data_IF_896908149074
#
_entry.id   IF_896908149074
#
_cell.length_a   1.000
_cell.length_b   1.000
_cell.length_c   1.000
_cell.angle_alpha   90.00
_cell.angle_beta   90.00
_cell.angle_gamma   90.00
#
_symmetry.space_group_name_H-M   'P 1'
#
loop_
_entity.id
_entity.type
_entity.pdbx_description
1 polymer ?
#
# COMPACT_ATOMS: atom_id res chain seq x y z
N UNK A 1 26.53 -49.21 -36.96
CA UNK A 1 25.37 -49.61 -36.79
C UNK A 1 23.88 -49.45 -37.36
N UNK A 2 24.11 -50.38 -38.25
CA UNK A 2 22.79 -50.45 -39.58
C UNK A 2 21.74 -50.19 -39.00
N UNK A 3 20.75 -49.03 -39.29
CA UNK A 3 19.56 -49.02 -39.21
C UNK A 3 18.51 -49.84 -40.49
N UNK A 4 17.63 -50.25 -40.48
CA UNK A 4 17.47 -51.17 -41.25
C UNK A 4 16.19 -50.36 -42.34
N UNK A 5 16.10 -50.02 -43.67
CA UNK A 5 15.57 -48.96 -44.40
C UNK A 5 13.60 -49.17 -44.08
N UNK A 6 13.14 -49.66 -43.55
CA UNK A 6 12.12 -50.06 -43.40
C UNK A 6 11.59 -48.93 -42.24
N UNK A 7 12.47 -48.86 -41.32
CA UNK A 7 12.17 -47.76 -40.31
C UNK A 7 11.96 -46.11 -41.06
N UNK A 8 12.85 -46.04 -41.86
CA UNK A 8 12.70 -44.29 -42.65
C UNK A 8 11.44 -44.14 -43.50
N UNK A 9 11.06 -45.27 -44.16
CA UNK A 9 9.50 -45.30 -44.57
C UNK A 9 8.55 -44.80 -43.80
N UNK A 10 8.76 -45.28 -42.76
CA UNK A 10 7.45 -45.24 -41.57
C UNK A 10 7.48 -43.81 -40.74
N UNK A 11 8.60 -43.28 -41.05
CA UNK A 11 8.85 -41.78 -40.44
C UNK A 11 8.39 -40.67 -41.60
N UNK A 12 8.63 -41.19 -42.81
CA UNK A 12 8.69 -40.15 -43.92
C UNK A 12 6.94 -39.98 -43.82
N UNK A 13 6.36 -41.02 -43.96
CA UNK A 13 4.88 -41.22 -43.96
C UNK A 13 4.01 -40.61 -42.88
N UNK A 14 4.32 -40.55 -41.99
CA UNK A 14 4.08 -40.10 -40.21
C UNK A 14 4.09 -38.53 -40.83
N UNK A 15 5.27 -37.78 -41.03
CA UNK A 15 5.29 -36.51 -41.43
C UNK A 15 4.70 -35.99 -42.19
N UNK A 16 4.52 -36.86 -43.65
CA UNK A 16 3.59 -36.37 -44.68
C UNK A 16 1.71 -36.48 -44.03
N UNK A 17 1.54 -37.28 -43.11
CA UNK A 17 0.23 -36.98 -43.08
C UNK A 17 -0.04 -35.91 -42.06
N UNK A 18 0.77 -35.32 -41.30
CA UNK A 18 1.00 -34.17 -40.38
C UNK A 18 0.64 -32.61 -41.26
N UNK A 19 1.20 -33.29 -42.18
CA UNK A 19 1.28 -31.61 -43.24
C UNK A 19 0.35 -31.67 -44.24
N UNK A 20 -0.71 -32.41 -43.88
CA UNK A 20 -2.20 -32.45 -45.03
C UNK A 20 -3.34 -32.56 -43.77
N UNK A 21 -2.85 -32.15 -42.22
CA UNK A 21 -3.67 -31.82 -41.41
C UNK A 21 -4.25 -30.07 -41.65
N UNK A 22 -3.15 -29.74 -41.76
CA UNK A 22 -3.57 -27.98 -41.51
C UNK A 22 -4.05 -27.15 -42.61
N UNK A 23 -4.57 -27.76 -43.76
CA UNK A 23 -5.27 -26.94 -44.38
C UNK A 23 -7.06 -26.83 -44.24
N UNK A 24 -7.41 -27.40 -42.85
CA UNK A 24 -8.72 -27.14 -42.81
C UNK A 24 -9.08 -25.74 -42.50
N UNK A 25 -9.51 -24.82 -43.39
CA UNK A 25 -9.74 -23.28 -43.58
C UNK A 25 -10.96 -23.38 -42.54
N UNK A 26 -11.24 -23.00 -41.45
CA UNK A 26 -12.21 -22.45 -41.01
C UNK A 26 -12.59 -21.50 -41.65
N UNK A 27 -13.86 -21.81 -41.99
CA UNK A 27 -15.12 -20.66 -42.14
C UNK A 27 -15.46 -20.04 -41.16
N UNK A 28 -15.08 -18.76 -40.66
CA UNK A 28 -15.51 -18.24 -39.56
C UNK A 28 -17.08 -17.46 -40.59
N UNK A 29 -18.21 -17.63 -39.92
CA UNK A 29 -19.11 -16.83 -40.37
C UNK A 29 -19.22 -15.65 -40.64
N UNK A 30 -19.17 -14.54 -41.43
CA UNK A 30 -19.41 -13.35 -41.57
C UNK A 30 -19.91 -12.68 -40.20
N UNK A 31 -19.54 -12.15 -39.27
CA UNK A 31 -20.10 -11.82 -38.55
C UNK A 31 -20.02 -10.25 -38.91
N UNK A 32 -21.29 -9.82 -39.23
CA UNK A 32 -21.55 -8.08 -39.70
C UNK A 32 -20.43 -7.11 -38.55
N UNK A 33 -20.38 -6.30 -38.90
CA UNK A 33 -19.89 -5.68 -37.95
C UNK A 33 -20.39 -4.60 -37.28
N UNK A 34 -20.73 -4.96 -36.00
CA UNK A 34 -21.59 -4.48 -35.09
C UNK A 34 -21.68 -3.23 -35.09
N UNK A 35 -22.49 -1.93 -35.23
CA UNK A 35 -22.15 -0.71 -35.66
C UNK A 35 -21.20 -0.25 -34.65
N UNK A 36 -20.16 0.60 -34.52
CA UNK A 36 -18.83 1.17 -34.08
C UNK A 36 -19.60 1.81 -33.54
N UNK A 37 -19.45 1.64 -31.97
CA UNK A 37 -20.35 2.10 -30.32
C UNK A 37 -18.91 3.38 -30.80
N UNK A 38 -19.16 4.72 -31.17
CA UNK A 38 -17.96 5.97 -30.76
C UNK A 38 -17.40 5.53 -29.42
N UNK A 39 -16.35 5.24 -29.16
CA UNK A 39 -15.31 5.04 -27.85
C UNK A 39 -15.23 6.81 -28.21
N UNK A 40 -15.99 7.79 -27.18
CA UNK A 40 -15.95 8.79 -26.48
C UNK A 40 -14.37 8.73 -26.28
N UNK A 41 -13.08 9.00 -26.25
CA UNK A 41 -12.35 8.97 -25.83
C UNK A 41 -12.38 11.02 -25.04
N UNK A 42 -12.68 11.10 -23.97
CA UNK A 42 -13.02 12.25 -23.03
C UNK A 42 -11.31 12.35 -22.79
N UNK A 43 -10.50 12.70 -23.46
CA UNK A 43 -9.16 13.14 -22.84
C UNK A 43 -9.19 14.17 -21.88
N UNK A 44 -9.80 14.09 -20.84
CA UNK A 44 -9.64 14.55 -19.04
C UNK A 44 -8.45 15.73 -18.92
N UNK A 45 -8.98 16.92 -19.64
CA UNK A 45 -7.39 17.64 -19.84
C UNK A 45 -7.84 18.53 -18.17
N UNK A 46 -8.13 17.48 -17.32
CA UNK A 46 -8.32 18.12 -16.24
C UNK A 46 -7.42 17.52 -14.94
N UNK A 47 -6.82 18.21 -13.51
CA UNK A 47 -6.62 17.45 -12.44
C UNK A 47 -7.76 17.00 -11.64
N UNK A 48 -8.04 16.42 -10.82
CA UNK A 48 -9.02 16.09 -9.78
C UNK A 48 -8.17 16.32 -8.29
N UNK A 49 -8.52 17.05 -7.32
CA UNK A 49 -7.53 16.88 -6.46
C UNK A 49 -9.11 16.37 -4.95
N UNK A 50 -8.97 15.48 -4.62
CA UNK A 50 -9.68 15.39 -3.21
C UNK A 50 -9.23 16.20 -2.46
N UNK A 51 -9.82 17.03 -1.68
CA UNK A 51 -9.71 17.10 -0.71
C UNK A 51 -10.82 16.98 0.63
N UNK A 52 -10.31 17.00 1.83
CA UNK A 52 -11.26 16.27 3.20
C UNK A 52 -10.49 17.43 4.13
N UNK A 53 -11.59 18.35 4.52
CA UNK A 53 -11.42 19.40 5.54
C UNK A 53 -12.19 19.04 6.80
N UNK A 54 -11.36 19.29 7.97
CA UNK A 54 -11.47 18.80 9.59
C UNK A 54 -11.28 20.05 10.14
N UNK A 55 -12.28 20.34 11.42
CA UNK A 55 -12.45 21.60 11.84
C UNK A 55 -10.60 21.25 13.30
N UNK A 56 -10.80 21.54 14.74
CA UNK A 56 -9.72 21.94 15.45
C UNK A 56 -10.37 20.51 16.29
N UNK A 57 -11.54 20.16 16.65
CA UNK A 57 -12.01 19.01 17.00
C UNK A 57 -11.95 17.92 16.19
N UNK A 58 -11.37 17.70 14.66
CA UNK A 58 -11.45 16.50 13.66
C UNK A 58 -12.79 16.41 13.33
N UNK A 59 -13.55 17.26 13.98
CA UNK A 59 -15.07 16.72 12.69
C UNK A 59 -15.23 17.37 11.97
N UNK A 60 -15.60 16.19 10.76
CA UNK A 60 -15.72 16.96 8.87
C UNK A 60 -16.47 18.08 8.88
N UNK A 61 -16.24 19.19 8.26
CA UNK A 61 -16.84 20.01 7.57
C UNK A 61 -17.18 20.28 6.26
N UNK A 62 -18.49 20.57 6.06
CA UNK A 62 -19.43 20.19 4.73
C UNK A 62 -19.72 21.83 4.03
N UNK A 63 -19.40 22.88 5.20
CA UNK A 63 -19.99 24.00 4.63
C UNK A 63 -19.42 25.02 3.86
N UNK A 64 -18.41 24.34 2.99
CA UNK A 64 -17.29 25.39 2.27
C UNK A 64 -17.80 25.22 1.38
N UNK A 65 -17.35 26.39 0.25
CA UNK A 65 -17.55 26.63 -0.72
C UNK A 65 -16.25 26.68 -1.95
N UNK A 66 -16.64 27.03 -3.36
CA UNK A 66 -15.46 26.95 -4.30
C UNK A 66 -14.42 28.05 -4.13
N UNK A 67 -14.63 29.41 -3.49
CA UNK A 67 -14.48 30.55 -3.45
C UNK A 67 -13.65 30.24 -2.36
N UNK A 68 -13.61 29.45 -1.09
CA UNK A 68 -12.47 28.75 0.47
C UNK A 68 -12.14 28.14 -0.16
N UNK A 69 -11.58 28.23 -1.34
CA UNK A 69 -10.60 26.92 -1.43
C UNK A 69 -9.21 27.96 -2.51
N UNK A 70 -7.67 27.29 -2.18
CA UNK A 70 -6.49 28.21 -3.17
C UNK A 70 -5.49 26.65 -3.57
N UNK A 71 -5.45 26.62 -5.30
CA UNK A 71 -5.01 25.82 -5.40
C UNK A 71 -3.36 26.37 -6.13
N UNK A 72 -2.56 25.95 -5.94
CA UNK A 72 -1.05 26.20 -6.13
C UNK A 72 -0.77 25.11 -6.95
N UNK A 73 0.25 25.15 -8.29
CA UNK A 73 0.96 24.22 -8.78
C UNK A 73 2.30 24.97 -9.08
N UNK A 74 3.53 24.49 -8.48
CA UNK A 74 4.78 24.71 -8.35
C UNK A 74 4.72 26.28 -7.90
N UNK A 75 4.16 26.55 -7.04
CA UNK A 75 3.59 27.91 -5.97
C UNK A 75 2.63 28.89 -7.58
N UNK A 76 2.41 28.01 -8.18
CA UNK A 76 1.60 29.24 -8.85
C UNK A 76 -0.01 28.92 -8.69
N UNK A 77 -0.45 30.00 -8.53
CA UNK A 77 -2.23 29.70 -8.27
C UNK A 77 -2.36 29.55 -9.86
N UNK A 78 -3.52 28.30 -9.17
CA UNK A 78 -4.70 27.79 -10.61
C UNK A 78 -5.81 28.00 -10.42
N UNK A 79 -6.63 28.81 -10.87
CA UNK A 79 -7.94 29.02 -11.28
C UNK A 79 -8.53 27.33 -11.31
N UNK A 80 -9.86 26.88 -10.11
CA UNK A 80 -10.68 26.26 -10.17
C UNK A 80 -11.70 25.99 -11.66
N UNK A 81 -11.51 24.90 -12.34
CA UNK A 81 -12.69 24.94 -13.53
C UNK A 81 -14.13 23.94 -12.75
N UNK A 82 -13.79 23.02 -11.57
CA UNK A 82 -14.80 22.23 -10.82
C UNK A 82 -14.92 22.28 -9.63
N UNK A 83 -16.10 22.29 -9.05
CA UNK A 83 -16.00 21.89 -7.70
C UNK A 83 -17.45 20.95 -7.22
N UNK A 84 -16.88 20.13 -6.55
CA UNK A 84 -18.21 19.25 -6.42
C UNK A 84 -18.42 18.48 -4.75
N UNK A 85 -19.00 18.88 -4.24
CA UNK A 85 -19.52 18.33 -2.87
C UNK A 85 -19.65 17.06 -2.56
N UNK A 86 -18.67 15.73 -2.25
CA UNK A 86 -19.26 14.24 -2.29
C UNK A 86 -20.01 14.10 -0.81
N UNK A 87 -20.94 13.95 -0.22
CA UNK A 87 -21.29 13.60 0.34
C UNK A 87 -21.53 12.42 1.02
N UNK A 88 -20.96 11.29 1.99
CA UNK A 88 -21.41 9.96 2.61
C UNK A 88 -22.74 10.18 3.21
N UNK A 89 -23.58 9.13 2.08
CA UNK A 89 -24.96 8.53 2.41
C UNK A 89 -25.02 8.32 3.76
N UNK A 90 -25.32 8.52 4.96
CA UNK A 90 -25.52 8.27 6.43
C UNK A 90 -26.75 7.50 6.08
N UNK A 91 -26.71 6.17 6.35
CA UNK A 91 -27.83 5.07 6.54
C UNK A 91 -28.46 5.60 7.51
N UNK A 92 -29.23 6.85 7.75
CA UNK A 92 -30.71 7.21 8.01
C UNK A 92 -31.80 6.22 7.82
N UNK A 93 -32.00 5.66 8.67
CA UNK A 93 -33.23 4.87 8.90
C UNK A 93 -33.94 5.80 7.96
N UNK A 94 -34.54 5.59 6.83
CA UNK A 94 -36.00 5.87 6.27
C UNK A 94 -37.19 5.82 7.34
N UNK A 95 -37.54 6.82 7.74
CA UNK A 95 -38.51 6.73 8.62
C UNK A 95 -40.19 6.47 8.13
N UNK A 96 -40.78 4.97 7.90
CA UNK A 96 -41.75 4.79 7.36
C UNK A 96 -42.37 5.47 6.95
N UNK A 97 -42.41 6.06 5.33
CA UNK A 97 -43.19 7.06 4.77
C UNK A 97 -44.54 7.03 5.21
N UNK A 98 -45.23 8.64 5.52
CA UNK A 98 -46.27 8.47 6.03
C UNK A 98 -47.00 8.58 4.69
N UNK A 99 -48.39 8.15 4.61
CA UNK A 99 -49.35 7.68 3.42
C UNK A 99 -49.96 9.15 2.64
N UNK A 100 -49.37 8.99 1.31
CA UNK A 100 -49.64 9.81 0.66
C UNK A 100 -51.39 10.28 0.75
N UNK A 101 -51.86 11.15 0.71
CA UNK A 101 -53.12 11.86 0.09
C UNK A 101 -53.47 11.45 -1.25
N UNK A 102 -54.65 11.52 -1.52
CA UNK A 102 -55.18 10.62 -2.55
C UNK A 102 -54.92 11.80 -4.00
N UNK A 103 -54.19 11.25 -5.34
CA UNK A 103 -53.77 12.38 -5.83
C UNK A 103 -55.15 12.39 -6.56
N UNK A 104 -55.81 14.30 -7.04
CA UNK A 104 -56.60 14.28 -7.70
C UNK A 104 -56.15 14.43 -9.30
N UNK A 105 -57.07 13.87 -10.38
CA UNK A 105 -56.62 13.63 -11.32
C UNK A 105 -56.27 14.78 -12.18
N UNK A 106 -55.31 15.40 -13.08
CA UNK A 106 -55.16 16.50 -13.76
C UNK A 106 -54.18 17.50 -13.42
N UNK A 107 -52.80 17.27 -13.79
CA UNK A 107 -51.90 18.16 -14.27
C UNK A 107 -50.67 17.53 -14.59
N UNK A 108 -50.22 17.43 -15.72
CA UNK A 108 -48.92 17.42 -16.58
C UNK A 108 -47.76 18.42 -15.72
N UNK A 109 -46.99 17.80 -15.00
CA UNK A 109 -45.96 18.41 -14.22
C UNK A 109 -44.46 18.18 -15.25
N UNK A 110 -44.04 18.77 -15.22
CA UNK A 110 -42.70 18.71 -16.29
C UNK A 110 -41.53 17.35 -15.45
N UNK A 111 -41.20 16.28 -16.13
CA UNK A 111 -40.14 15.72 -15.92
C UNK A 111 -39.08 15.98 -15.38
N UNK A 112 -38.77 16.56 -13.58
CA UNK A 112 -37.54 16.64 -13.49
C UNK A 112 -37.17 15.25 -13.71
N UNK A 113 -35.98 15.23 -14.50
CA UNK A 113 -35.06 14.21 -14.50
C UNK A 113 -33.86 14.14 -13.16
N UNK A 114 -34.63 13.42 -12.46
CA UNK A 114 -34.04 13.16 -10.98
C UNK A 114 -32.34 12.59 -11.70
N UNK A 115 -31.25 13.51 -11.57
CA UNK A 115 -29.98 13.20 -11.72
C UNK A 115 -29.80 12.61 -10.53
N UNK A 116 -30.15 11.02 -10.94
CA UNK A 116 -29.04 10.17 -9.90
C UNK A 116 -28.02 10.06 -9.69
N UNK A 117 -27.36 10.61 -8.67
CA UNK A 117 -25.80 11.00 -8.25
C UNK A 117 -25.09 9.66 -7.99
N UNK A 118 -25.09 8.89 -9.15
CA UNK A 118 -23.65 7.93 -8.73
C UNK A 118 -22.97 8.31 -7.55
N UNK A 119 -23.14 7.83 -6.34
CA UNK A 119 -21.86 7.49 -5.46
C UNK A 119 -20.80 6.95 -6.02
N UNK A 120 -19.49 7.92 -5.71
CA UNK A 120 -18.61 6.82 -6.63
C UNK A 120 -18.07 5.63 -5.55
N UNK A 121 -17.88 4.46 -6.00
CA UNK A 121 -18.06 3.25 -5.37
C UNK A 121 -16.60 3.55 -4.48
N UNK A 122 -16.48 3.11 -3.50
CA UNK A 122 -15.19 2.41 -2.36
C UNK A 122 -14.50 1.04 -2.95
N UNK A 123 -13.29 1.71 -3.61
CA UNK A 123 -11.93 -0.06 -3.02
C UNK A 123 -11.30 0.17 -2.26
N UNK A 124 -11.31 -0.91 -1.35
CA UNK A 124 -10.07 -0.58 -0.44
C UNK A 124 -10.23 -2.20 -0.08
N UNK A 125 -8.58 -2.19 0.06
CA UNK A 125 -7.46 -3.17 -0.06
C UNK A 125 -7.00 -3.09 1.66
N UNK A 126 -6.95 -4.16 2.15
CA UNK A 126 -6.22 -4.43 3.44
C UNK A 126 -5.28 -5.27 2.93
N UNK A 127 -3.55 -4.73 2.95
CA UNK A 127 -2.68 -5.45 2.78
C UNK A 127 -2.17 -5.65 4.37
N UNK A 128 -1.96 -6.67 4.72
CA UNK A 128 -1.68 -7.16 6.08
C UNK A 128 -0.19 -8.04 5.44
N UNK A 129 1.03 -7.20 5.62
CA UNK A 129 2.83 -7.60 5.68
C UNK A 129 3.10 -8.90 6.72
N UNK A 130 2.26 -10.05 6.56
CA UNK A 130 2.70 -11.34 7.28
C UNK A 130 4.36 -11.72 7.13
N UNK A 131 5.15 -11.19 6.49
CA UNK A 131 6.45 -11.16 6.23
C UNK A 131 7.42 -10.42 7.54
N UNK A 132 6.85 -9.11 7.49
CA UNK A 132 7.38 -8.42 8.74
C UNK A 132 6.44 -8.64 9.52
N UNK A 133 5.11 -8.94 9.98
CA UNK A 133 4.46 -9.28 10.77
C UNK A 133 5.24 -10.30 11.75
N UNK A 134 5.14 -10.05 13.57
CA UNK A 134 5.29 -10.99 14.00
C UNK A 134 4.32 -11.69 14.63
N UNK A 135 4.13 -12.70 15.21
CA UNK A 135 2.87 -13.77 15.77
C UNK A 135 1.92 -13.26 16.60
N UNK A 136 2.79 -12.33 17.51
CA UNK A 136 1.66 -11.62 18.48
C UNK A 136 1.13 -9.80 17.62
N UNK A 137 1.84 -9.84 17.19
CA UNK A 137 0.82 -8.73 16.04
C UNK A 137 0.28 -8.92 15.29
N UNK A 138 0.18 -10.27 14.58
CA UNK A 138 -0.56 -10.35 13.72
C UNK A 138 -1.61 -10.59 14.67
N UNK A 139 -1.88 -11.61 15.77
CA UNK A 139 -2.99 -12.39 16.19
C UNK A 139 -3.81 -10.69 16.69
N UNK A 140 -2.90 -9.43 17.23
CA UNK A 140 -3.67 -8.44 17.60
C UNK A 140 -4.48 -7.66 16.32
N UNK A 141 -4.10 -7.79 15.11
CA UNK A 141 -4.18 -6.93 14.09
C UNK A 141 -5.29 -8.04 13.81
N UNK A 142 -5.45 -9.36 13.06
CA UNK A 142 -6.66 -10.22 12.98
C UNK A 142 -7.36 -9.64 14.16
N UNK A 143 -7.58 -9.61 15.52
CA UNK A 143 -8.40 -9.33 16.43
C UNK A 143 -8.99 -8.29 16.29
N UNK A 144 -8.20 -7.18 16.23
CA UNK A 144 -8.70 -5.59 15.49
C UNK A 144 -9.51 -5.81 14.18
N UNK A 145 -9.06 -6.00 13.54
CA UNK A 145 -9.97 -6.23 11.82
C UNK A 145 -11.26 -6.91 12.25
N UNK A 146 -11.29 -8.01 12.96
CA UNK A 146 -12.49 -9.06 13.06
C UNK A 146 -13.64 -8.04 14.00
N UNK A 147 -13.32 -7.51 14.17
CA UNK A 147 -14.35 -6.36 15.71
C UNK A 147 -14.93 -5.35 14.64
N UNK A 148 -13.65 -4.67 13.44
CA UNK A 148 -13.59 -3.69 12.97
C UNK A 148 -14.74 -3.85 11.68
N UNK A 149 -14.02 -4.51 10.48
CA UNK A 149 -14.31 -4.69 8.98
C UNK A 149 -16.21 -4.98 9.17
N UNK A 150 -16.91 -5.44 10.23
CA UNK A 150 -18.24 -5.72 10.02
C UNK A 150 -18.58 -3.97 10.05
N UNK A 151 -17.87 -3.40 10.60
CA UNK A 151 -18.65 -1.87 11.02
C UNK A 151 -18.38 -0.39 10.38
N UNK A 152 -16.87 -0.89 9.84
CA UNK A 152 -15.85 0.42 9.11
C UNK A 152 -16.33 0.18 7.91
N UNK A 153 -17.03 -0.63 6.92
CA UNK A 153 -17.45 -0.38 5.80
C UNK A 153 -18.71 0.36 5.29
N UNK A 154 -19.31 0.68 4.45
CA UNK A 154 -20.08 1.05 3.99
C UNK A 154 -20.54 -0.41 2.62
N UNK A 155 -22.29 -0.05 2.77
CA UNK A 155 -22.48 -1.25 2.00
C UNK A 155 -22.22 -1.38 0.64
N UNK A 156 -22.11 0.09 0.39
CA UNK A 156 -21.65 0.47 -1.26
C UNK A 156 -20.12 0.08 -1.27
N UNK A 157 -19.64 -0.33 -0.07
CA UNK A 157 -17.92 -0.43 -0.61
C UNK A 157 -17.53 -1.85 -0.86
N UNK A 158 -16.76 -1.73 -1.65
CA UNK A 158 -16.02 -3.35 -1.92
C UNK A 158 -14.39 -3.40 -0.97
N UNK A 159 -14.15 -4.36 -0.53
CA UNK A 159 -13.06 -4.62 -0.03
C UNK A 159 -12.52 -5.86 -0.46
N UNK A 160 -10.77 -5.69 -0.29
CA UNK A 160 -10.17 -6.82 -0.28
C UNK A 160 -9.46 -7.49 0.97
N UNK A 161 -9.19 -8.14 1.23
CA UNK A 161 -8.05 -8.91 2.42
C UNK A 161 -6.84 -9.20 1.59
N UNK A 162 -5.70 -8.98 1.76
CA UNK A 162 -4.08 -9.96 1.19
C UNK A 162 -3.84 -9.82 1.92
N UNK A 163 -2.30 -10.47 2.01
CA UNK A 163 -1.10 -10.42 2.32
C UNK A 163 -0.09 -10.79 1.60
N UNK A 164 0.91 -10.37 1.83
CA UNK A 164 2.32 -10.27 0.81
C UNK A 164 3.04 -11.83 0.78
N UNK A 165 2.10 -13.00 1.55
CA UNK A 165 2.52 -14.15 1.26
C UNK A 165 1.66 -14.94 0.10
N UNK A 166 0.39 -14.40 -0.09
CA UNK A 166 -0.66 -14.70 -1.22
C UNK A 166 -1.79 -14.86 -0.70
N UNK A 167 -2.35 -14.57 0.49
CA UNK A 167 -3.32 -14.73 0.54
C UNK A 167 -4.28 -13.71 0.17
N UNK A 168 -5.43 -13.77 -0.26
CA UNK A 168 -6.58 -13.16 -0.98
C UNK A 168 -8.03 -13.39 -1.29
N UNK A 169 -8.67 -12.52 -0.49
CA UNK A 169 -9.97 -12.90 -0.55
C UNK A 169 -10.68 -12.39 -1.94
N UNK A 170 -10.15 -11.65 -2.82
CA UNK A 170 -10.80 -11.22 -4.02
C UNK A 170 -11.55 -10.15 -3.51
N UNK A 171 -11.82 -8.68 -4.39
CA UNK A 171 -12.67 -7.97 -4.21
C UNK A 171 -14.18 -8.08 -3.69
N UNK A 172 -15.01 -8.27 -2.54
CA UNK A 172 -16.08 -8.40 -1.93
C UNK A 172 -16.98 -7.33 -1.11
N UNK A 173 -18.41 -7.76 -1.17
CA UNK A 173 -18.69 -7.16 -0.24
C UNK A 173 -19.50 -7.66 1.12
N UNK A 174 -18.98 -8.94 1.01
CA UNK A 174 -19.36 -10.18 2.11
C UNK A 174 -18.03 -9.69 3.21
N UNK A 175 -18.92 -9.43 4.14
CA UNK A 175 -17.82 -9.32 5.41
C UNK A 175 -17.37 -9.89 5.93
N UNK A 176 -18.18 -11.58 5.71
CA UNK A 176 -17.56 -12.74 6.73
C UNK A 176 -16.49 -13.22 5.66
N UNK A 177 -16.38 -13.62 4.48
CA UNK A 177 -15.49 -13.72 3.70
C UNK A 177 -14.16 -12.89 3.88
N UNK A 178 -14.03 -11.19 4.23
CA UNK A 178 -13.13 -10.96 4.74
C UNK A 178 -12.71 -11.25 5.63
N UNK A 179 -13.33 -11.31 6.95
CA UNK A 179 -13.21 -11.88 8.23
C UNK A 179 -12.19 -13.12 7.84
N UNK A 180 -13.08 -14.23 7.00
CA UNK A 180 -12.50 -15.64 7.12
C UNK A 180 -10.90 -15.23 6.56
N UNK A 181 -10.88 -14.51 5.59
CA UNK A 181 -9.49 -14.19 4.88
C UNK A 181 -8.16 -13.55 5.94
N UNK A 182 -8.47 -12.99 6.58
CA UNK A 182 -7.50 -12.18 7.79
C UNK A 182 -7.41 -13.45 8.76
N UNK A 183 -8.38 -14.74 8.76
CA UNK A 183 -7.86 -15.32 9.99
C UNK A 183 -6.89 -16.92 9.24
N UNK A 184 -7.14 -16.47 7.91
CA UNK A 184 -6.50 -17.80 7.27
C UNK A 184 -4.79 -16.72 6.79
N UNK A 185 -4.72 -15.90 7.54
CA UNK A 185 -2.82 -15.34 7.21
C UNK A 185 -2.28 -15.57 8.28
N UNK A 186 -1.24 -16.26 8.62
CA UNK A 186 -0.47 -16.49 9.11
C UNK A 186 1.14 -16.05 8.81
N UNK A 187 1.72 -15.89 10.41
CA UNK A 187 2.56 -15.18 10.09
C UNK A 187 4.08 -15.59 9.46
N UNK A 188 4.82 -14.80 8.85
CA UNK A 188 5.71 -15.84 7.69
C UNK A 188 7.30 -15.13 8.38
N UNK A 189 6.99 -14.33 9.14
CA UNK A 189 8.43 -13.29 10.00
C UNK A 189 9.39 -14.61 10.02
N UNK A 190 10.59 -14.54 9.60
CA UNK A 190 11.75 -14.95 9.56
C UNK A 190 12.51 -14.74 10.82
N UNK A 191 12.78 -13.28 11.22
CA UNK A 191 12.78 -12.86 12.44
C UNK A 191 12.18 -13.22 13.73
N UNK A 192 11.66 -14.12 13.88
CA UNK A 192 10.63 -15.14 15.20
C UNK A 192 12.08 -16.51 15.27
N UNK A 193 13.22 -15.57 16.40
CA UNK A 193 13.94 -16.59 17.21
C UNK A 193 13.39 -17.01 17.67
N UNK A 194 12.94 -18.68 17.29
CA UNK A 194 12.48 -19.54 18.34
C UNK A 194 13.75 -20.69 18.82
N UNK A 195 14.75 -20.06 18.29
CA UNK A 195 16.44 -20.71 18.63
C UNK A 195 16.71 -19.29 18.92
N UNK A 196 17.67 -18.52 19.90
CA UNK A 196 18.53 -17.31 19.77
C UNK A 196 19.95 -17.58 18.74
N UNK A 197 19.90 -17.25 17.51
CA UNK A 197 20.91 -17.35 16.76
C UNK A 197 22.12 -16.31 17.10
N UNK A 198 22.84 -17.61 16.70
CA UNK A 198 24.61 -17.01 17.17
C UNK A 198 25.25 -16.86 16.13
N UNK A 199 25.74 -14.94 16.51
CA UNK A 199 25.34 -14.12 16.68
C UNK A 199 23.51 -13.83 16.56
N UNK A 200 23.12 -13.04 17.71
CA UNK A 200 22.03 -12.45 17.48
C UNK A 200 21.60 -10.85 16.75
N UNK A 201 21.56 -11.19 15.48
CA UNK A 201 21.64 -9.91 14.47
C UNK A 201 20.33 -9.82 13.68
N UNK A 202 20.04 -8.40 13.47
CA UNK A 202 18.80 -7.82 12.95
C UNK A 202 19.40 -7.45 11.63
N UNK A 203 18.44 -7.43 10.64
CA UNK A 203 18.39 -6.79 9.20
C UNK A 203 19.19 -5.67 9.33
N UNK A 204 19.18 -4.56 10.22
CA UNK A 204 19.77 -3.43 10.12
C UNK A 204 21.12 -2.89 10.76
N UNK A 205 21.66 -4.16 11.46
CA UNK A 205 22.92 -4.74 12.37
C UNK A 205 24.10 -5.48 10.96
N UNK A 206 23.17 -6.26 10.44
CA UNK A 206 23.25 -6.76 9.64
C UNK A 206 23.84 -6.14 8.37
N UNK A 207 23.53 -4.98 7.75
CA UNK A 207 23.94 -3.38 6.80
C UNK A 207 25.12 -3.02 7.23
N UNK A 208 24.51 -2.60 8.61
CA UNK A 208 25.92 -1.75 9.22
C UNK A 208 27.17 -2.27 9.12
N UNK A 209 27.31 -3.67 9.15
CA UNK A 209 28.31 -4.82 9.20
C UNK A 209 28.93 -4.93 8.26
N UNK A 210 28.02 -5.09 6.93
CA UNK A 210 28.68 -5.76 5.34
C UNK A 210 28.41 -4.36 4.37
N UNK A 211 27.31 -3.51 4.69
CA UNK A 211 27.80 -2.23 3.88
C UNK A 211 28.32 -1.36 4.41
N UNK A 212 27.84 -1.01 5.62
CA UNK A 212 28.76 0.01 6.01
C UNK A 212 29.70 0.59 7.05
N UNK A 213 30.42 -1.05 7.18
CA UNK A 213 31.60 -1.34 7.35
C UNK A 213 32.03 -1.16 8.68
N UNK A 214 30.67 -0.68 9.53
CA UNK A 214 30.61 -0.32 11.29
C UNK A 214 31.16 -1.09 12.20
N UNK A 215 32.61 -1.23 12.23
CA UNK A 215 33.48 -1.81 12.88
C UNK A 215 32.85 -1.55 14.57
N UNK A 216 31.97 -0.91 14.93
CA UNK A 216 31.37 -1.27 16.75
C UNK A 216 30.40 -1.93 16.73
N UNK A 217 29.40 -1.98 15.60
CA UNK A 217 28.88 -3.15 15.08
C UNK A 217 29.05 -4.38 14.77
N UNK A 218 30.16 -4.95 14.67
CA UNK A 218 31.01 -5.91 14.01
C UNK A 218 31.49 -5.92 15.72
N UNK A 219 32.12 -5.39 15.82
CA UNK A 219 33.02 -6.00 17.55
C UNK A 219 32.06 -6.24 19.10
N UNK A 220 30.69 -5.63 18.46
CA UNK A 220 29.83 -6.33 19.28
C UNK A 220 29.28 -7.11 19.05
N UNK A 221 29.08 -7.53 17.67
CA UNK A 221 28.60 -8.90 17.42
C UNK A 221 29.75 -10.01 17.51
N UNK A 222 30.92 -9.85 17.40
CA UNK A 222 32.01 -10.62 17.43
C UNK A 222 31.68 -11.14 19.21
N UNK A 223 31.18 -10.04 19.95
CA UNK A 223 31.46 -10.77 21.57
C UNK A 223 30.09 -11.17 21.84
N UNK A 224 29.18 -10.92 21.22
CA UNK A 224 27.79 -11.43 21.12
C UNK A 224 27.70 -12.43 20.31
N UNK A 225 29.04 -13.24 19.45
CA UNK A 225 29.44 -14.76 18.88
C UNK A 225 29.81 -15.21 20.00
N UNK A 226 31.23 -14.26 20.94
CA UNK A 226 31.89 -15.47 21.48
C UNK A 226 31.04 -15.70 22.89
N UNK A 227 29.83 -15.36 23.39
CA UNK A 227 29.36 -15.46 24.56
C UNK A 227 28.34 -16.61 24.34
N UNK A 228 27.51 -16.14 23.32
CA UNK A 228 26.65 -17.08 22.89
C UNK A 228 26.54 -18.43 22.67
N UNK A 229 27.93 -18.50 21.77
CA UNK A 229 28.55 -20.24 21.61
C UNK A 229 29.69 -20.37 22.69
N UNK A 230 30.15 -19.48 23.91
CA UNK A 230 30.78 -20.42 25.19
C UNK A 230 32.14 -20.22 24.32
N UNK A 231 32.80 -19.89 23.59
CA UNK A 231 33.83 -19.51 23.19
C UNK A 231 34.85 -18.95 23.79
N UNK A 232 36.15 -19.46 24.39
CA UNK A 232 37.41 -18.25 24.63
C UNK A 232 38.09 -17.04 23.83
N UNK A 233 37.63 -15.80 24.49
CA UNK A 233 38.12 -15.03 23.28
C UNK A 233 39.96 -14.89 22.96
N UNK A 234 40.61 -15.64 24.05
CA UNK A 234 41.66 -15.30 23.83
C UNK A 234 42.05 -16.43 22.44
N UNK A 235 41.36 -17.11 22.22
CA UNK A 235 41.31 -18.63 21.27
C UNK A 235 40.91 -18.64 20.60
N UNK A 236 39.67 -18.28 20.20
CA UNK A 236 38.46 -18.19 18.87
C UNK A 236 38.28 -17.20 18.39
N UNK A 237 38.22 -16.07 18.67
CA UNK A 237 38.10 -14.20 17.95
C UNK A 237 37.87 -14.38 16.56
N UNK A 238 38.80 -15.20 15.94
CA UNK A 238 38.50 -15.33 14.54
C UNK A 238 37.59 -16.40 13.99
N UNK A 239 37.22 -17.06 15.43
CA UNK A 239 36.20 -17.80 14.72
C UNK A 239 34.64 -17.29 14.85
N UNK A 240 34.69 -16.46 16.00
CA UNK A 240 33.39 -15.44 16.05
C UNK A 240 33.63 -14.73 14.59
N UNK A 241 34.78 -14.12 14.28
CA UNK A 241 34.50 -12.91 13.17
C UNK A 241 33.98 -13.65 11.59
N UNK A 242 34.29 -14.94 11.47
CA UNK A 242 33.86 -15.98 10.66
C UNK A 242 32.25 -15.73 10.41
N UNK A 243 31.82 -16.21 12.08
CA UNK A 243 30.39 -16.59 12.41
C UNK A 243 29.48 -15.39 11.92
N UNK A 244 30.40 -14.34 12.76
CA UNK A 244 29.04 -12.87 12.27
C UNK A 244 29.20 -12.83 10.92
N UNK A 245 30.16 -12.58 10.00
CA UNK A 245 30.04 -12.54 8.72
C UNK A 245 29.63 -13.11 7.69
N UNK A 246 29.43 -14.32 8.11
CA UNK A 246 28.15 -15.40 7.79
C UNK A 246 26.70 -14.92 7.94
N UNK A 247 26.71 -15.22 9.56
CA UNK A 247 25.58 -14.43 9.95
C UNK A 247 24.79 -13.20 9.52
N UNK A 248 25.61 -12.00 8.91
CA UNK A 248 25.11 -10.86 8.37
C UNK A 248 24.93 -10.83 7.33
N UNK A 249 25.74 -11.82 6.06
CA UNK A 249 25.66 -11.78 4.84
C UNK A 249 24.27 -13.23 4.99
N UNK A 250 23.77 -13.74 5.60
CA UNK A 250 22.81 -14.38 4.97
C UNK A 250 21.54 -13.81 5.56
N UNK A 251 21.14 -12.84 6.94
CA UNK A 251 20.18 -12.11 7.08
C UNK A 251 19.91 -10.95 6.36
N UNK A 252 21.02 -10.48 5.88
CA UNK A 252 21.09 -9.37 4.73
C UNK A 252 20.00 -10.09 3.75
N UNK A 253 20.36 -10.84 3.22
CA UNK A 253 20.32 -11.56 1.72
C UNK A 253 18.79 -12.05 1.96
N UNK A 254 18.35 -12.47 3.38
CA UNK A 254 16.97 -12.73 3.80
C UNK A 254 16.08 -11.21 3.92
N UNK A 255 16.56 -10.44 4.50
CA UNK A 255 16.19 -9.12 4.97
C UNK A 255 15.55 -8.81 3.39
N UNK A 256 17.10 -8.04 2.64
CA UNK A 256 16.29 -7.29 0.88
C UNK A 256 15.27 -8.42 0.27
N UNK A 257 15.39 -9.33 0.48
CA UNK A 257 14.36 -10.71 -0.37
C UNK A 257 12.85 -10.33 0.09
N UNK A 258 12.36 -10.24 1.51
CA UNK A 258 11.75 -9.81 1.84
C UNK A 258 11.31 -8.27 1.66
N UNK A 259 11.91 -7.60 1.89
CA UNK A 259 11.72 -6.14 1.75
C UNK A 259 11.29 -6.23 0.07
N UNK A 260 12.15 -6.58 -1.04
CA UNK A 260 11.38 -6.64 -2.62
C UNK A 260 10.23 -7.55 -2.47
N UNK A 261 9.69 -7.97 -1.88
CA UNK A 261 8.98 -8.73 -2.28
C UNK A 261 7.69 -8.22 -1.78
N UNK A 262 7.61 -7.47 -0.55
CA UNK A 262 6.63 -6.52 -0.22
C UNK A 262 6.52 -5.26 -0.74
N UNK A 263 7.56 -4.71 -1.56
CA UNK A 263 7.73 -3.57 -2.01
C UNK A 263 6.82 -4.17 -3.55
N UNK A 264 7.19 -5.26 -4.29
CA UNK A 264 6.90 -5.86 -5.67
C UNK A 264 5.06 -6.17 -5.09
N UNK A 265 4.95 -6.59 -3.88
CA UNK A 265 3.63 -6.83 -3.82
C UNK A 265 2.42 -5.56 -4.04
N UNK A 266 2.67 -4.50 -3.15
CA UNK A 266 2.25 -3.12 -3.00
C UNK A 266 2.40 -2.86 -4.39
N UNK A 267 3.68 -2.42 -4.97
CA UNK A 267 3.24 -2.03 -6.69
C UNK A 267 1.92 -2.42 -7.59
N UNK A 268 2.29 -3.91 -7.61
CA UNK A 268 0.85 -4.92 -8.08
C UNK A 268 -0.29 -4.72 -7.81
N UNK A 269 -0.47 -4.45 -6.31
CA UNK A 269 -1.81 -3.77 -5.68
C UNK A 269 -2.16 -2.75 -6.50
N UNK A 270 -1.15 -1.77 -6.33
CA UNK A 270 -1.61 -0.32 -7.03
C UNK A 270 -2.18 -0.89 -8.58
N UNK A 271 -1.36 -1.43 -9.43
CA UNK A 271 -0.90 -1.61 -10.84
C UNK A 271 -3.00 -2.37 -10.78
N UNK A 272 -2.99 -3.40 -10.37
CA UNK A 272 -4.36 -3.81 -10.13
C UNK A 272 -5.50 -3.14 -9.60
N UNK A 273 -5.53 -2.13 -8.76
CA UNK A 273 -6.27 -1.13 -8.35
C UNK A 273 -7.17 0.04 -9.36
N UNK A 274 -5.54 0.32 -9.86
CA UNK A 274 -5.79 1.70 -11.10
C UNK A 274 -6.96 0.99 -11.97
N UNK A 275 -6.88 0.64 -12.61
CA UNK A 275 -8.20 -0.34 -13.14
C UNK A 275 -9.60 0.33 -12.57
N UNK A 276 -10.03 -0.04 -11.10
CA UNK A 276 -10.91 0.35 -10.80
C UNK A 276 -11.23 1.65 -10.72
N UNK A 277 -13.04 1.75 -11.10
CA UNK A 277 -13.49 2.79 -11.21
C UNK A 277 -13.75 3.47 -9.30
N UNK A 278 -13.35 4.47 -9.42
CA UNK A 278 -14.18 5.69 -7.49
C UNK A 278 -12.88 5.44 -7.12
N UNK A 279 -13.40 6.01 -6.25
CA UNK A 279 -12.11 5.85 -4.56
C UNK A 279 -11.20 4.78 -4.40
N UNK A 280 -9.92 4.79 -4.44
CA UNK A 280 -9.03 3.66 -4.26
C UNK A 280 -8.22 3.78 -3.03
N UNK A 281 -8.33 2.61 -1.53
CA UNK A 281 -7.89 3.06 -0.98
C UNK A 281 -6.91 2.04 -0.32
N UNK A 282 -5.13 1.81 -0.58
CA UNK A 282 -4.67 1.03 -0.04
C UNK A 282 -5.02 0.77 1.87
N UNK A 283 -4.58 0.13 2.64
CA UNK A 283 -4.62 0.38 4.04
C UNK A 283 -3.35 -0.84 4.21
N UNK A 284 -1.67 -0.44 4.56
CA UNK A 284 -1.13 -1.15 4.64
C UNK A 284 -0.91 -1.33 5.86
N UNK A 285 -1.27 -2.36 6.44
CA UNK A 285 -0.60 -3.10 8.06
C UNK A 285 0.12 -3.85 8.06
N UNK A 286 1.55 -2.97 8.71
CA UNK A 286 2.92 -3.62 8.89
C UNK A 286 3.44 -3.36 10.13
N UNK A 287 4.58 -3.92 10.44
CA UNK A 287 5.03 -3.26 11.50
C UNK A 287 5.86 -2.04 11.01
N UNK A 288 6.20 -1.88 9.77
CA UNK A 288 7.29 -1.14 8.84
C UNK A 288 8.50 -2.06 8.81
N UNK A 289 9.01 -1.48 7.67
CA UNK A 289 10.43 -2.49 7.31
C UNK A 289 11.34 -1.34 6.89
N UNK A 290 12.50 -2.19 6.60
CA UNK A 290 13.76 -1.26 6.20
C UNK A 290 13.58 -1.01 4.88
N UNK A 291 13.91 0.35 3.88
CA UNK A 291 14.46 0.70 2.43
C UNK A 291 15.45 1.22 2.81
N UNK A 292 17.12 0.04 2.95
CA UNK A 292 18.49 0.57 3.32
C UNK A 292 19.02 0.58 2.44
N UNK A 293 19.08 -0.41 1.13
CA UNK A 293 19.30 -0.59 -0.05
C UNK A 293 19.24 0.92 -0.82
N UNK A 294 20.11 1.00 -1.69
CA UNK A 294 19.95 1.95 -2.81
C UNK A 294 18.54 1.74 -3.48
N UNK A 295 18.38 0.23 -4.19
CA UNK A 295 17.82 -0.18 -4.60
C UNK A 295 15.89 -0.32 -4.11
N UNK A 296 15.87 -0.76 -2.82
CA UNK A 296 14.72 -0.67 -2.61
C UNK A 296 13.84 0.68 -2.03
N UNK A 297 15.13 2.08 -1.65
CA UNK A 297 15.00 3.33 -1.84
C UNK A 297 14.22 4.13 -2.70
N UNK A 298 15.18 3.13 -4.36
CA UNK A 298 14.48 3.49 -5.50
C UNK A 298 13.15 2.92 -5.73
N UNK A 299 13.42 2.02 -5.79
CA UNK A 299 11.44 0.93 -5.89
C UNK A 299 10.44 1.35 -4.99
N UNK A 300 10.84 1.76 -3.86
CA UNK A 300 9.72 2.62 -2.94
C UNK A 300 9.51 3.98 -3.62
N UNK A 301 10.26 5.13 -3.78
CA UNK A 301 10.37 5.99 -4.30
C UNK A 301 9.15 6.14 -5.85
N UNK A 302 9.39 4.88 -6.60
CA UNK A 302 8.74 4.87 -7.67
C UNK A 302 7.46 4.30 -7.46
N UNK A 303 7.19 3.58 -6.06
CA UNK A 303 5.78 3.24 -5.90
C UNK A 303 4.80 4.30 -5.48
N UNK A 304 5.78 5.37 -5.06
CA UNK A 304 4.80 6.57 -4.18
C UNK A 304 4.03 7.09 -5.12
N UNK A 305 4.88 7.55 -6.58
CA UNK A 305 4.73 8.03 -7.60
C UNK A 305 4.38 7.54 -8.64
N UNK A 306 4.00 6.05 -8.80
CA UNK A 306 3.26 5.53 -9.60
C UNK A 306 1.71 5.53 -8.81
N UNK A 307 1.75 5.37 -7.74
CA UNK A 307 0.27 4.64 -6.55
C UNK A 307 -0.61 6.96 -7.01
N UNK A 308 0.39 7.69 -6.49
CA UNK A 308 -0.01 8.90 -6.93
C UNK A 308 -0.44 9.14 -8.48
N UNK A 309 -0.35 8.31 -9.47
CA UNK A 309 -0.68 8.59 -10.97
C UNK A 309 -1.61 8.18 -11.38
N UNK A 310 -1.61 6.71 -10.81
CA UNK A 310 -2.88 5.64 -10.48
C UNK A 310 -4.27 6.34 -9.84
N UNK A 311 -3.86 7.41 -8.43
CA UNK A 311 -5.27 7.92 -8.03
C UNK A 311 -5.22 6.75 -6.38
N UNK A 312 -4.06 5.99 -6.38
CA UNK A 312 -4.61 5.00 -5.47
C UNK A 312 -3.86 6.10 -3.79
N UNK A 313 -4.88 6.07 -2.91
CA UNK A 313 -4.31 6.52 -1.53
C UNK A 313 -4.00 5.10 -0.37
N UNK A 314 -2.64 5.62 -0.58
CA UNK A 314 -2.09 4.55 0.96
C UNK A 314 -2.07 4.79 1.68
N UNK A 315 -3.09 4.33 3.07
CA UNK A 315 -2.81 4.62 4.41
C UNK A 315 -2.15 3.55 5.02
N UNK A 316 -1.35 3.91 6.36
CA UNK A 316 -0.74 2.80 6.82
C UNK A 316 -0.84 2.93 8.62
N UNK A 317 -1.03 1.69 8.63
CA UNK A 317 -0.99 1.10 10.18
C UNK A 317 -0.30 0.64 10.85
N UNK A 318 0.79 1.05 11.59
CA UNK A 318 1.85 0.64 12.74
C UNK A 318 1.48 -0.99 13.48
N UNK A 319 1.72 -1.75 12.91
CA UNK A 319 0.70 -2.97 13.64
C UNK A 319 1.78 -3.11 15.11
N UNK A 320 3.04 -2.70 14.84
CA UNK A 320 3.57 -2.73 16.04
C UNK A 320 3.02 -2.52 17.79
N UNK A 321 2.16 -1.42 17.44
CA UNK A 321 1.53 -0.89 18.60
C UNK A 321 2.56 -0.03 19.59
N UNK A 322 1.79 0.05 20.65
CA UNK A 322 3.42 0.63 21.79
C UNK A 322 4.85 0.02 21.63
N UNK A 323 5.81 0.34 21.97
CA UNK A 323 7.02 -0.89 21.94
C UNK A 323 8.33 0.50 22.51
N UNK A 324 8.92 -0.34 23.27
CA UNK A 324 9.83 0.56 24.24
C UNK A 324 11.59 0.15 23.38
N UNK A 325 12.39 1.36 23.53
CA UNK A 325 13.52 1.09 22.99
C UNK A 325 15.09 0.90 23.59
N UNK A 326 14.25 0.44 24.74
CA UNK A 326 15.17 0.19 26.11
C UNK A 326 15.30 -1.30 26.07
N UNK A 327 16.90 -1.45 26.41
CA UNK A 327 16.92 -3.50 26.48
C UNK A 327 16.29 -3.27 28.41
N UNK A 328 15.58 -5.02 27.68
CA UNK A 328 15.04 -4.78 29.14
C UNK A 328 16.43 -5.36 30.16
N UNK A 329 15.46 -5.00 31.12
CA UNK A 329 16.64 -5.28 32.27
C UNK A 329 17.02 -6.42 32.48
N UNK A 330 16.57 -7.78 32.22
CA UNK A 330 16.87 -9.17 31.85
C UNK A 330 17.78 -9.18 30.65
N UNK A 331 18.33 -8.37 30.00
CA UNK A 331 19.15 -8.68 29.02
C UNK A 331 20.46 -7.71 29.77
N UNK A 332 20.36 -6.67 30.76
CA UNK A 332 21.14 -6.31 30.85
C UNK A 332 22.62 -6.91 31.95
N UNK A 333 22.99 -7.18 31.37
CA UNK A 333 24.96 -7.92 32.49
C UNK A 333 25.54 -7.06 32.92
N UNK A 334 26.33 -7.55 34.40
CA UNK A 334 26.83 -6.56 35.07
C UNK A 334 28.34 -6.24 34.41
N UNK A 335 28.29 -5.15 34.25
CA UNK A 335 30.35 -4.26 33.90
C UNK A 335 29.92 -3.31 33.09
N UNK A 336 31.21 -2.55 33.43
CA UNK A 336 31.05 -1.07 32.36
C UNK A 336 31.19 -1.38 30.88
N UNK A 337 31.85 -2.44 30.28
CA UNK A 337 32.03 -3.18 28.81
C UNK A 337 30.53 -3.23 28.31
N UNK A 338 29.63 -3.96 29.15
CA UNK A 338 28.30 -4.00 29.21
C UNK A 338 27.59 -2.92 28.98
N UNK A 339 27.65 -1.75 29.59
CA UNK A 339 27.15 -0.61 29.44
C UNK A 339 27.37 0.20 28.33
N UNK A 340 28.50 0.05 27.85
CA UNK A 340 28.64 0.26 26.11
C UNK A 340 28.18 -0.46 25.33
N UNK A 341 28.03 -1.39 25.48
CA UNK A 341 27.92 -2.53 24.31
C UNK A 341 26.00 -2.45 23.90
N UNK A 342 25.37 -2.13 25.34
CA UNK A 342 23.81 -1.88 25.52
C UNK A 342 23.27 -0.47 25.41
N UNK A 343 24.70 0.43 25.05
CA UNK A 343 24.23 1.76 24.73
C UNK A 343 24.63 1.52 23.47
N UNK A 344 24.95 1.14 22.44
CA UNK A 344 25.24 0.68 20.60
C UNK A 344 24.31 0.21 20.67
N UNK A 345 23.71 -1.09 20.96
CA UNK A 345 22.56 -1.94 20.44
C UNK A 345 21.01 -0.97 20.74
N UNK A 346 20.85 -0.09 21.90
CA UNK A 346 20.02 0.32 21.88
C UNK A 346 19.76 1.61 20.96
N UNK A 347 20.65 2.30 20.49
CA UNK A 347 21.06 3.17 19.11
C UNK A 347 20.74 2.87 17.77
N UNK A 348 21.19 1.83 17.97
CA UNK A 348 20.78 0.62 16.51
C UNK A 348 19.42 0.80 16.45
N UNK A 349 18.43 -0.38 17.79
CA UNK A 349 17.34 -0.43 17.67
C UNK A 349 16.60 0.73 17.40
N UNK A 350 17.00 2.00 17.97
CA UNK A 350 16.22 3.44 17.39
C UNK A 350 15.92 3.91 16.24
N UNK A 351 17.23 3.77 15.74
CA UNK A 351 18.13 4.17 14.50
C UNK A 351 16.89 2.82 13.47
N UNK A 352 16.96 1.73 13.45
CA UNK A 352 16.57 0.87 12.59
C UNK A 352 14.44 1.38 13.17
N UNK A 353 13.89 1.53 14.05
CA UNK A 353 12.61 2.18 14.32
C UNK A 353 12.21 2.74 13.66
N UNK A 354 12.48 4.01 13.57
CA UNK A 354 12.79 5.18 13.02
C UNK A 354 12.97 5.30 11.25
N UNK A 355 13.81 4.20 10.69
CA UNK A 355 14.14 3.90 9.30
C UNK A 355 12.43 2.91 8.88
N UNK A 356 12.39 2.16 9.96
CA UNK A 356 10.88 1.66 9.51
C UNK A 356 9.80 1.88 9.63
N UNK A 357 9.57 2.99 10.29
CA UNK A 357 8.18 4.26 10.72
C UNK A 357 8.32 5.32 9.49
N UNK A 358 9.72 5.57 8.48
CA UNK A 358 9.92 6.38 7.76
C UNK A 358 9.31 5.73 6.23
N UNK A 359 9.51 4.60 6.29
CA UNK A 359 8.73 4.32 4.80
C UNK A 359 7.20 3.95 4.86
N UNK A 360 6.50 3.60 6.18
CA UNK A 360 5.40 3.69 6.35
C UNK A 360 4.72 5.27 6.56
N UNK A 361 5.35 6.25 6.92
CA UNK A 361 4.77 7.69 6.79
C UNK A 361 4.97 8.10 5.70
N UNK A 362 5.94 7.58 4.68
CA UNK A 362 6.42 8.45 3.12
C UNK A 362 5.08 8.08 2.57
N UNK A 363 4.98 6.36 2.18
CA UNK A 363 4.06 5.82 1.59
C UNK A 363 2.18 6.25 1.85
N UNK A 364 2.25 6.69 2.89
CA UNK A 364 1.08 7.42 3.13
C UNK A 364 1.30 8.92 2.79
N UNK A 365 1.96 9.60 3.52
CA UNK A 365 2.31 10.81 2.86
C UNK A 365 2.33 11.45 1.40
N UNK A 366 3.27 10.72 0.61
CA UNK A 366 3.45 10.71 -0.61
C UNK A 366 2.23 10.84 -0.89
N UNK A 367 1.03 9.54 -0.85
CA UNK A 367 -0.29 9.58 -1.67
C UNK A 367 -1.68 10.46 -1.04
N UNK A 368 -1.10 10.81 -0.19
CA UNK A 368 -1.75 12.03 0.48
C UNK A 368 -2.93 11.01 1.97
N UNK A 369 -2.62 10.10 1.59
CA UNK A 369 -2.90 8.97 3.24
C UNK A 369 -2.41 9.32 4.50
N UNK A 370 -2.86 8.41 5.46
CA UNK A 370 -2.67 8.35 6.89
C UNK A 370 -1.99 7.63 7.45
N UNK A 371 -0.56 8.03 8.34
CA UNK A 371 -0.41 7.03 9.13
C UNK A 371 -0.89 6.61 10.50
N UNK A 372 -0.87 6.19 10.47
CA UNK A 372 -1.50 5.72 12.27
C UNK A 372 -0.75 5.36 13.21
N UNK A 373 -0.12 5.51 14.22
CA UNK A 373 1.44 5.27 14.79
C UNK A 373 1.38 5.04 16.19
N UNK A 374 2.22 4.37 16.59
CA UNK A 374 2.52 4.36 18.34
C UNK A 374 1.20 4.70 19.04
N UNK A 375 0.52 3.72 18.75
CA UNK A 375 -0.67 3.59 19.75
C UNK A 375 -1.25 1.53 19.81
N UNK A 376 -1.74 1.44 21.41
CA UNK A 376 -2.22 -0.13 20.88
C UNK A 376 -3.58 0.10 20.89
N UNK A 377 -4.54 1.20 20.58
CA UNK A 377 -6.13 1.25 19.42
C UNK A 377 -5.79 0.83 18.58
N UNK A 378 -5.14 -0.27 17.84
CA UNK A 378 -5.49 -1.00 16.66
C UNK A 378 -6.79 -0.42 15.81
N UNK A 379 -7.90 -1.39 16.82
CA UNK A 379 -9.04 -1.30 16.25
C UNK A 379 -9.53 0.16 15.87
N UNK A 380 -9.10 1.09 16.84
CA UNK A 380 -9.34 2.25 16.24
C UNK A 380 -8.65 2.68 15.35
N UNK A 381 -7.66 2.42 15.40
CA UNK A 381 -6.58 2.91 14.06
C UNK A 381 -7.06 2.39 12.60
N UNK A 382 -7.75 1.20 12.69
CA UNK A 382 -7.86 0.69 11.71
C UNK A 382 -9.43 0.87 10.84
N UNK A 383 -10.63 1.41 11.94
CA UNK A 383 -11.76 2.04 11.98
C UNK A 383 -11.34 3.82 11.14
N UNK A 384 -10.31 4.30 11.58
CA UNK A 384 -9.82 5.78 11.29
C UNK A 384 -9.46 5.71 9.84
N UNK A 385 -8.89 5.16 9.68
CA UNK A 385 -8.07 4.48 8.08
C UNK A 385 -9.37 3.99 6.83
N UNK A 386 -10.06 3.70 7.44
CA UNK A 386 -11.11 2.75 6.78
C UNK A 386 -12.33 3.80 6.45
N UNK A 387 -12.35 4.18 8.07
CA UNK A 387 -13.20 5.94 7.36
C UNK A 387 -13.38 6.35 5.87
N UNK A 388 -14.41 6.22 5.36
CA UNK A 388 -14.84 7.16 4.62
C UNK A 388 -15.20 8.60 5.17
N UNK A 389 -14.78 9.74 4.73
CA UNK A 389 -14.86 11.35 5.34
C UNK A 389 -15.84 11.25 4.52
N UNK A 390 -16.74 12.18 5.76
CA UNK A 390 -18.50 12.43 5.96
C UNK A 390 -18.71 13.30 4.40
N UNK A 391 -17.34 14.38 4.26
CA UNK A 391 -17.30 15.39 3.18
C UNK A 391 -16.27 15.05 2.37
N UNK A 392 -16.40 15.23 1.08
CA UNK A 392 -15.07 15.57 0.26
C UNK A 392 -15.30 16.32 -0.97
N UNK A 393 -14.14 17.48 -0.73
CA UNK A 393 -14.30 18.07 -1.93
C UNK A 393 -13.45 17.55 -2.73
N UNK A 394 -14.34 17.64 -4.43
CA UNK A 394 -13.76 17.33 -5.56
C UNK A 394 -13.14 18.57 -5.85
N UNK A 395 -11.82 19.38 -5.91
CA UNK A 395 -11.81 20.42 -6.78
C UNK A 395 -11.06 19.76 -8.08
N UNK A 396 -11.25 20.86 -9.04
CA UNK A 396 -10.74 20.33 -10.16
C UNK A 396 -9.89 21.75 -11.31
N UNK A 397 -9.22 21.58 -11.66
CA UNK A 397 -8.67 22.92 -12.53
C UNK A 397 -7.69 22.28 -14.16
N UNK A 398 -7.92 22.93 -15.00
CA UNK A 398 -8.00 22.25 -16.24
C UNK A 398 -6.21 22.36 -16.76
N UNK A 399 -5.56 21.21 -17.01
CA UNK A 399 -4.23 21.22 -17.83
C UNK A 399 -3.95 21.54 -18.84
N UNK A 400 -4.53 23.08 -19.62
CA UNK A 400 -4.78 23.41 -21.04
C UNK A 400 -3.22 24.25 -21.38
N UNK A 401 -3.02 25.20 -19.68
CA UNK A 401 -2.03 25.47 -19.93
C UNK A 401 -0.70 24.99 -18.92
N UNK A 402 -0.62 23.80 -18.99
CA UNK A 402 0.49 23.11 -17.65
C UNK A 402 0.95 22.42 -18.86
N UNK A 403 2.91 22.99 -19.45
CA UNK A 403 3.76 22.07 -19.96
C UNK A 403 3.71 20.51 -19.98
N UNK A 404 3.56 19.75 -21.01
CA UNK A 404 3.23 18.27 -20.97
C UNK A 404 4.94 17.98 -20.85
N UNK A 405 5.43 17.61 -19.86
CA UNK A 405 6.63 17.39 -19.77
C UNK A 405 6.49 16.27 -18.52
N UNK A 406 5.98 15.16 -18.41
CA UNK A 406 5.82 14.08 -17.62
C UNK A 406 5.90 14.32 -16.19
N UNK A 407 6.54 15.63 -15.90
CA UNK A 407 7.48 15.69 -14.46
C UNK A 407 6.19 15.98 -13.26
N UNK A 408 6.77 15.73 -12.02
CA UNK A 408 6.00 15.52 -10.54
C UNK A 408 5.78 17.25 -10.90
N UNK A 409 4.69 17.41 -10.44
CA UNK A 409 4.25 18.70 -10.63
C UNK A 409 3.67 19.37 -8.81
N UNK A 410 4.16 19.63 -8.11
CA UNK A 410 3.88 19.66 -6.34
C UNK A 410 2.65 20.74 -6.34
N UNK A 411 1.24 20.11 -5.91
CA UNK A 411 -0.18 20.84 -5.08
C UNK A 411 0.19 21.51 -4.10
N UNK A 412 -0.46 22.59 -4.02
CA UNK A 412 -0.62 23.02 -2.64
C UNK A 412 -2.14 23.53 -2.28
N UNK A 413 -2.78 23.11 -1.76
CA UNK A 413 -4.28 23.21 -1.57
C UNK A 413 -4.58 24.44 0.06
N UNK A 414 -4.97 25.31 0.10
CA UNK A 414 -5.28 26.45 1.17
C UNK A 414 -6.75 26.20 0.73
N UNK A 415 -6.67 26.84 2.38
CA UNK A 415 -8.20 26.86 2.60
C UNK A 415 -8.88 28.43 3.21
N UNK A 416 -9.40 29.17 3.58
CA UNK A 416 -9.16 30.96 3.33
C UNK A 416 -10.02 30.54 4.86
N UNK A 417 -9.75 29.82 5.53
CA UNK A 417 -10.45 29.84 6.88
C UNK A 417 -9.73 29.29 8.04
N UNK A 418 -9.10 30.39 9.42
CA UNK A 418 -8.66 29.81 10.35
C UNK A 418 -9.31 28.53 11.04
N UNK A 419 -8.28 27.86 11.81
CA UNK A 419 -8.58 26.52 12.64
C UNK A 419 -8.53 25.14 11.59
N UNK A 420 -8.60 25.53 10.31
CA UNK A 420 -9.11 24.16 9.74
C UNK A 420 -7.76 23.29 9.48
N UNK A 421 -7.94 21.88 9.38
CA UNK A 421 -7.25 20.61 8.72
C UNK A 421 -7.52 20.51 7.62
N UNK A 422 -6.44 20.77 6.78
CA UNK A 422 -6.62 20.09 5.28
C UNK A 422 -5.66 19.22 4.62
N UNK A 423 -6.62 17.70 4.31
CA UNK A 423 -5.73 16.63 3.52
C UNK A 423 -5.97 16.83 1.75
N UNK A 424 -5.37 17.15 1.20
CA UNK A 424 -5.01 16.98 0.13
C UNK A 424 -3.98 15.60 -0.33
N UNK A 425 -3.96 15.63 -1.67
CA UNK A 425 -3.13 15.40 -2.23
C UNK A 425 -1.91 15.74 -2.67
N UNK A 426 -0.19 15.42 -2.20
CA UNK A 426 0.60 17.04 -2.91
C UNK A 426 1.16 17.04 -4.02
N UNK A 427 0.71 16.35 -5.22
CA UNK A 427 0.62 16.42 -6.65
C UNK A 427 0.40 15.93 -7.57
N UNK A 428 0.46 16.15 -8.87
CA UNK A 428 0.24 14.76 -9.57
C UNK A 428 1.35 14.94 -10.79
N UNK A 429 1.74 14.22 -11.68
CA UNK A 429 2.11 14.25 -13.08
C UNK A 429 1.56 14.89 -13.75
N UNK A 430 2.25 15.27 -14.95
CA UNK A 430 2.08 16.35 -15.95
C UNK A 430 1.55 15.21 -16.97
N UNK A 431 0.77 15.59 -17.78
CA UNK A 431 1.29 14.38 -19.35
C UNK A 431 2.23 14.53 -20.02
N UNK A 432 2.45 13.12 -20.40
CA UNK A 432 3.75 13.12 -21.16
C UNK A 432 3.18 14.15 -22.48
N UNK A 433 4.85 14.44 -23.02
CA UNK A 433 4.15 14.88 -24.68
C UNK A 433 3.93 13.85 -25.59
N UNK A 434 2.58 13.97 -26.16
CA UNK A 434 2.59 13.01 -27.29
C UNK A 434 3.71 12.74 -28.17
N UNK A 435 4.19 11.73 -28.60
CA UNK A 435 5.08 11.32 -29.28
C UNK A 435 4.66 11.14 -30.63
N UNK A 436 4.61 12.03 -31.31
CA UNK A 436 4.62 12.42 -33.12
C UNK A 436 4.55 10.84 -33.29
N UNK A 437 3.04 10.24 -33.48
CA UNK A 437 3.09 9.21 -34.55
C UNK A 437 3.61 9.44 -35.60
N UNK A 438 5.30 9.26 -35.82
CA UNK A 438 5.60 9.27 -37.25
C UNK A 438 5.16 7.88 -38.38
#
# INVERSE_FOLDING_TARGET
MNIPARCLSAIVLICLALVLCTQAAAQHPNETPAPGGARIQVHVNAVLIPVVVRDAQGLAVGTLKLDDFQVFDKDKPRALSGFTIVKRATLQSESPASPLPPEAPGASAPTATRQSTVVPQRFIVFLLDDLHLSFGNLAQVQKAAIQILPRSLAESDMAAVVSTSGTNSGLTRDRATLQEAVMKIKSQNHDQHTQRDCPDLDYYRANLIQNGHDNAAFEAAVRDALSCANLDPKIYTHVAEGMVRTAASRILTAGDSDVHTTLGFVKELIRRMSGLPGQRTLILVSPGFLTITPEAMSAKSEIIDYAAQCNVTINALDAKALYTTEIDASERGAGSEYSLAAGNESQSRRESLELSENVMAEFADGTGGTYFHNSNDLAGGLQNLTAAPEYVYLLEFSLEHVKPDGAYHRLKVKVDRDGLQLKARRGYFAPMPEKDKK
#
